data_IF_238002758064
#
_entry.id   IF_238002758064
#
_cell.length_a   1.000
_cell.length_b   1.000
_cell.length_c   1.000
_cell.angle_alpha   90.00
_cell.angle_beta   90.00
_cell.angle_gamma   90.00
#
_symmetry.space_group_name_H-M   'P 1'
#
loop_
_entity.id
_entity.type
_entity.pdbx_description
1 polymer ?
#
# COMPACT_ATOMS: atom_id res chain seq x y z
N UNK A 1 -22.77 31.97 0.85
CA UNK A 1 -21.30 32.44 -0.32
C UNK A 1 -20.25 31.89 0.77
N UNK A 2 -19.52 30.50 1.25
CA UNK A 2 -18.25 29.86 0.92
C UNK A 2 -18.48 28.42 1.27
N UNK A 3 -18.23 27.74 -0.28
CA UNK A 3 -17.99 26.73 -0.07
C UNK A 3 -17.18 26.19 -1.36
N UNK A 4 -15.59 27.16 -0.92
CA UNK A 4 -14.65 26.80 -2.02
C UNK A 4 -13.49 26.07 -1.32
N UNK A 5 -13.44 26.11 0.07
CA UNK A 5 -12.14 26.34 0.69
C UNK A 5 -11.50 24.85 0.83
N UNK A 6 -11.96 23.95 1.13
CA UNK A 6 -12.02 22.18 1.69
C UNK A 6 -11.29 21.60 0.58
N UNK A 7 -11.29 21.88 -0.77
CA UNK A 7 -11.11 20.69 -1.65
C UNK A 7 -9.44 21.05 -2.15
N UNK A 8 -8.76 22.32 -2.46
CA UNK A 8 -7.21 22.29 -2.31
C UNK A 8 -6.56 21.66 -1.66
N UNK A 9 -6.83 21.50 -0.17
CA UNK A 9 -6.12 21.40 0.81
C UNK A 9 -4.81 19.21 0.57
N UNK A 10 -6.49 18.92 0.03
CA UNK A 10 -5.82 17.09 0.16
C UNK A 10 -5.37 16.59 -1.10
N UNK A 11 -5.07 17.71 -2.27
CA UNK A 11 -4.25 17.51 -3.63
C UNK A 11 -2.92 17.13 -3.42
N UNK A 12 -2.50 18.26 -2.15
CA UNK A 12 -0.73 18.07 -2.17
C UNK A 12 -0.48 17.71 -1.81
N UNK A 13 -0.86 16.46 -1.05
CA UNK A 13 0.06 15.28 -0.44
C UNK A 13 0.44 14.04 -1.56
N UNK A 14 -0.22 13.80 -3.36
CA UNK A 14 -0.67 13.42 -3.99
C UNK A 14 1.04 13.76 -5.02
N UNK A 15 2.24 12.98 -4.91
CA UNK A 15 3.05 13.23 -5.32
C UNK A 15 2.84 12.90 -7.26
N UNK A 16 3.71 13.37 -7.82
CA UNK A 16 3.01 12.77 -9.41
C UNK A 16 4.27 11.41 -9.93
N UNK A 17 5.17 11.56 -8.79
CA UNK A 17 6.08 10.09 -8.56
C UNK A 17 6.46 9.50 -7.90
N UNK A 18 6.97 8.25 -7.99
CA UNK A 18 7.55 7.52 -6.12
C UNK A 18 8.46 7.12 -7.00
N UNK A 19 9.19 7.11 -6.33
CA UNK A 19 10.25 6.06 -6.66
C UNK A 19 10.77 4.75 -6.11
N UNK A 20 11.02 3.75 -6.73
CA UNK A 20 11.22 2.30 -5.65
C UNK A 20 12.24 1.71 -5.93
N UNK A 21 12.98 0.84 -4.99
CA UNK A 21 13.46 -0.12 -4.95
C UNK A 21 13.21 -1.59 -4.77
N UNK A 22 13.49 -2.29 -5.98
CA UNK A 22 12.94 -3.85 -6.11
C UNK A 22 14.60 -4.38 -5.53
N UNK A 23 14.03 -5.58 -4.72
CA UNK A 23 15.33 -6.12 -4.12
C UNK A 23 15.70 -7.11 -4.42
N UNK A 24 16.82 -7.81 -4.88
CA UNK A 24 17.81 -8.68 -5.85
C UNK A 24 17.93 -9.67 -4.44
N UNK A 25 18.05 -9.11 -3.38
CA UNK A 25 18.41 -10.35 -2.31
C UNK A 25 17.74 -9.62 -0.67
N UNK A 26 17.36 -10.34 0.02
CA UNK A 26 16.83 -10.26 0.97
C UNK A 26 17.79 -9.15 1.93
N UNK A 27 17.15 -8.47 2.34
CA UNK A 27 17.97 -6.73 3.14
C UNK A 27 17.15 -6.60 4.92
N UNK A 28 18.78 -6.65 5.46
CA UNK A 28 18.27 -6.16 6.80
C UNK A 28 17.59 -4.52 7.15
N UNK A 29 16.58 -3.85 7.62
CA UNK A 29 16.17 -2.83 7.60
C UNK A 29 16.70 -2.10 8.99
N UNK A 30 17.32 -1.23 9.08
CA UNK A 30 18.02 -0.76 10.37
C UNK A 30 17.28 0.74 11.02
N UNK A 31 17.85 0.81 11.72
CA UNK A 31 16.72 2.54 12.45
C UNK A 31 17.44 3.22 11.69
N UNK A 32 18.62 3.67 12.00
CA UNK A 32 20.03 4.32 11.04
C UNK A 32 20.78 4.19 10.15
N UNK A 33 21.00 4.58 9.11
CA UNK A 33 22.16 4.44 7.76
C UNK A 33 23.45 4.37 8.01
N UNK A 34 23.67 2.86 8.69
CA UNK A 34 25.22 2.93 8.97
C UNK A 34 24.84 2.09 9.83
N UNK A 35 26.30 0.88 9.29
CA UNK A 35 26.56 -0.64 9.91
C UNK A 35 26.40 -1.23 11.11
N UNK A 36 25.50 -2.04 11.80
CA UNK A 36 25.89 -1.81 13.06
C UNK A 36 24.93 -1.36 13.85
N UNK A 37 23.77 -0.12 13.19
CA UNK A 37 22.69 0.05 13.61
C UNK A 37 21.62 -1.21 14.31
N UNK A 38 20.81 -0.64 15.09
CA UNK A 38 20.00 -1.49 15.46
C UNK A 38 19.04 -2.26 14.40
N UNK A 39 18.67 -3.42 14.82
CA UNK A 39 17.76 -3.76 13.47
C UNK A 39 16.14 -3.40 13.47
N UNK A 40 15.50 -3.23 12.45
CA UNK A 40 13.73 -3.43 12.46
C UNK A 40 13.58 -4.83 12.11
N UNK A 41 14.16 -5.24 11.63
CA UNK A 41 13.91 -6.84 10.72
C UNK A 41 14.63 -7.24 9.53
N UNK A 42 14.10 -8.48 8.64
CA UNK A 42 14.54 -8.62 7.64
C UNK A 42 13.36 -8.20 6.78
N UNK A 43 13.94 -7.67 5.41
CA UNK A 43 12.71 -7.22 4.51
C UNK A 43 13.46 -8.81 3.25
N UNK A 44 12.32 -9.38 3.03
CA UNK A 44 12.66 -10.54 2.38
C UNK A 44 12.78 -10.37 0.75
N UNK A 45 13.36 -10.91 -0.03
CA UNK A 45 13.36 -10.79 -1.27
C UNK A 45 12.34 -10.76 -2.01
N UNK A 46 11.74 -11.66 -1.66
CA UNK A 46 10.59 -12.36 -2.30
C UNK A 46 9.20 -12.03 -1.56
N UNK A 47 8.10 -12.42 -2.07
CA UNK A 47 6.72 -12.19 -1.39
C UNK A 47 6.20 -13.18 -0.96
N UNK A 48 5.62 -13.91 -0.18
CA UNK A 48 5.30 -15.04 0.33
C UNK A 48 4.16 -15.63 -0.69
N UNK A 49 3.25 -14.99 -0.75
CA UNK A 49 2.38 -15.26 -2.00
C UNK A 49 2.60 -15.58 -3.09
N UNK A 50 3.16 -14.73 -3.89
CA UNK A 50 3.08 -14.41 -5.37
C UNK A 50 4.89 -14.53 -6.07
N UNK A 51 5.61 -15.21 -5.09
CA UNK A 51 7.06 -15.65 -5.30
C UNK A 51 7.65 -13.73 -5.90
N UNK A 52 7.00 -13.07 -6.40
CA UNK A 52 7.34 -11.64 -6.97
C UNK A 52 8.29 -10.93 -6.12
N UNK A 53 9.33 -10.60 -6.97
CA UNK A 53 10.26 -9.65 -6.30
C UNK A 53 9.44 -8.40 -5.66
N UNK A 54 10.07 -7.90 -4.21
CA UNK A 54 9.35 -7.44 -2.99
C UNK A 54 9.69 -5.86 -3.24
N UNK A 55 9.23 -5.29 -3.68
CA UNK A 55 9.10 -3.65 -4.35
C UNK A 55 8.72 -2.65 -3.06
N UNK A 56 9.47 -1.86 -2.63
CA UNK A 56 9.68 -0.72 -1.63
C UNK A 56 9.20 1.04 -1.94
N UNK A 57 8.50 1.26 -1.55
CA UNK A 57 8.89 2.56 -1.85
C UNK A 57 9.92 3.85 -0.95
N UNK A 58 10.80 4.15 -2.21
CA UNK A 58 12.19 5.00 -1.49
C UNK A 58 11.09 5.95 -1.60
N UNK A 59 11.84 6.70 0.49
CA UNK A 59 11.64 7.90 1.28
C UNK A 59 12.61 8.81 0.82
N UNK A 60 14.25 8.33 0.94
CA UNK A 60 15.09 9.29 1.22
C UNK A 60 16.18 8.60 0.79
N UNK A 61 17.75 9.11 0.86
CA UNK A 61 18.78 8.47 0.52
C UNK A 61 19.63 8.81 1.50
N UNK A 62 20.25 8.43 1.62
CA UNK A 62 21.76 9.03 2.48
C UNK A 62 23.02 7.92 2.16
N UNK A 63 23.95 8.64 2.25
CA UNK A 63 25.86 8.39 1.76
C UNK A 63 26.02 8.55 3.59
N UNK A 64 26.46 7.47 4.23
CA UNK A 64 27.38 6.75 5.24
C UNK A 64 28.90 7.73 5.16
N UNK A 65 29.55 7.88 6.01
CA UNK A 65 30.59 8.50 6.09
C UNK A 65 32.16 7.25 5.29
N UNK A 66 31.30 5.91 5.73
CA UNK A 66 31.94 5.21 4.65
C UNK A 66 31.78 4.53 3.63
N UNK A 67 31.20 5.40 3.15
CA UNK A 67 30.71 5.48 1.33
C UNK A 67 29.70 4.95 0.60
N UNK A 68 28.93 4.31 1.88
CA UNK A 68 28.31 3.17 1.37
C UNK A 68 26.42 3.97 1.24
N UNK A 69 26.00 3.55 0.26
CA UNK A 69 24.75 4.27 0.02
C UNK A 69 23.57 3.75 0.52
N UNK A 70 22.39 4.07 1.23
CA UNK A 70 21.45 3.80 1.84
C UNK A 70 20.21 4.54 1.51
N UNK A 71 18.82 3.52 1.26
CA UNK A 71 17.64 4.04 1.04
C UNK A 71 16.64 4.29 1.87
N UNK A 72 16.03 4.83 2.90
CA UNK A 72 14.93 4.99 3.52
C UNK A 72 13.78 4.83 3.07
N UNK A 73 12.99 3.42 3.36
CA UNK A 73 12.29 2.77 2.60
C UNK A 73 11.00 2.56 3.44
N UNK A 74 9.61 2.60 2.99
CA UNK A 74 8.45 1.65 3.73
C UNK A 74 8.97 0.61 3.84
N UNK A 75 8.74 -0.12 5.41
CA UNK A 75 8.45 -0.84 5.89
C UNK A 75 7.11 -1.62 5.61
N UNK A 76 6.82 -2.73 5.55
CA UNK A 76 5.88 -3.49 5.79
C UNK A 76 5.64 -3.87 6.62
N UNK A 77 4.44 -4.42 7.45
CA UNK A 77 3.99 -4.91 8.68
C UNK A 77 3.32 -3.66 10.17
N UNK A 78 3.21 -4.20 11.28
CA UNK A 78 3.29 -3.61 11.96
C UNK A 78 4.98 -2.85 13.06
N UNK A 79 4.68 -1.65 13.79
CA UNK A 79 3.03 -0.78 13.49
C UNK A 79 3.14 -0.06 12.19
N UNK A 80 1.95 0.18 11.99
CA UNK A 80 1.55 0.60 10.16
C UNK A 80 2.08 2.12 10.31
N UNK A 81 3.00 2.11 8.74
CA UNK A 81 3.84 3.33 8.42
C UNK A 81 5.02 3.50 9.31
N UNK A 82 6.19 2.11 9.65
CA UNK A 82 7.21 1.92 9.56
C UNK A 82 8.16 2.34 8.65
N UNK A 83 9.31 3.03 9.12
CA UNK A 83 10.02 3.22 7.52
C UNK A 83 11.63 2.98 8.36
N UNK A 84 12.20 2.43 7.45
CA UNK A 84 13.84 2.71 7.76
C UNK A 84 14.90 1.98 6.93
N UNK A 85 15.88 2.15 7.12
CA UNK A 85 17.00 2.29 6.14
C UNK A 85 17.00 0.82 5.86
N UNK A 86 17.48 0.30 4.15
CA UNK A 86 18.75 -0.56 3.79
C UNK A 86 19.84 -0.25 3.03
N UNK A 87 20.33 -0.94 2.79
CA UNK A 87 21.60 -0.92 1.87
C UNK A 87 21.25 -0.80 0.15
N UNK A 88 21.68 0.22 -0.41
CA UNK A 88 21.22 0.18 -1.44
C UNK A 88 21.58 -1.00 -2.36
N UNK A 89 22.75 -1.51 -2.07
CA UNK A 89 23.20 -2.73 -2.96
C UNK A 89 22.87 -3.58 -3.03
N UNK A 90 22.58 -4.63 -3.94
CA UNK A 90 21.49 -5.64 -4.60
C UNK A 90 20.23 -5.20 -4.64
N UNK A 91 19.76 -3.79 -5.18
CA UNK A 91 18.13 -3.25 -4.94
C UNK A 91 17.97 -2.45 -7.09
N UNK A 92 17.24 -2.48 -7.40
CA UNK A 92 17.29 -1.67 -8.25
C UNK A 92 16.30 -0.96 -8.38
N UNK A 93 16.60 0.30 -8.43
CA UNK A 93 15.81 1.44 -8.78
C UNK A 93 14.63 1.83 -10.39
N UNK A 94 14.01 1.81 -9.45
CA UNK A 94 12.61 2.57 -10.79
C UNK A 94 12.09 3.50 -10.20
N UNK A 95 10.76 3.73 -11.15
CA UNK A 95 9.70 4.75 -10.92
C UNK A 95 8.19 4.55 -10.87
N UNK A 96 7.27 4.36 -10.18
CA UNK A 96 5.96 4.44 -10.39
C UNK A 96 5.40 6.09 -10.59
N UNK A 97 4.24 5.81 -11.31
CA UNK A 97 3.85 7.31 -11.63
C UNK A 97 2.40 7.23 -11.14
N UNK A 98 1.59 5.91 -10.36
CA UNK A 98 0.60 5.82 -9.78
C UNK A 98 0.23 5.85 -8.51
N UNK A 99 -0.77 6.54 -7.54
CA UNK A 99 -1.10 6.57 -6.73
C UNK A 99 -2.91 6.22 -6.31
N UNK A 100 -2.85 5.90 -4.99
CA UNK A 100 -4.29 5.70 -4.90
C UNK A 100 -4.27 6.22 -3.73
N UNK A 101 -5.70 7.04 -3.24
CA UNK A 101 -6.27 7.68 -2.47
C UNK A 101 -7.56 6.91 -2.32
N UNK A 102 -7.61 6.09 -0.46
CA UNK A 102 -8.79 5.85 -0.38
C UNK A 102 -9.55 6.70 0.63
N UNK A 103 -10.43 7.38 0.38
CA UNK A 103 -11.26 8.32 1.57
C UNK A 103 -12.57 7.22 2.40
N UNK A 104 -12.44 6.97 3.24
CA UNK A 104 -13.29 6.57 4.37
C UNK A 104 -14.17 7.16 4.42
N UNK A 105 -14.33 8.43 4.66
CA UNK A 105 -15.80 8.90 4.95
C UNK A 105 -16.50 9.15 3.69
N UNK A 106 -15.88 9.76 2.43
CA UNK A 106 -17.17 9.44 1.67
C UNK A 106 -16.66 8.19 0.72
N UNK A 107 -16.41 7.05 1.35
CA UNK A 107 -16.09 5.45 0.96
C UNK A 107 -15.87 5.59 -0.44
N UNK A 108 -14.58 6.12 -0.97
CA UNK A 108 -14.46 6.69 -2.82
C UNK A 108 -12.81 6.09 -2.96
N UNK A 109 -12.36 5.31 -3.52
CA UNK A 109 -11.04 5.60 -4.23
C UNK A 109 -10.90 6.21 -5.36
N UNK A 110 -9.84 7.10 -5.51
CA UNK A 110 -9.68 7.55 -6.56
C UNK A 110 -7.54 7.17 -6.98
N UNK A 111 -7.99 6.66 -8.16
CA UNK A 111 -6.77 6.55 -8.68
C UNK A 111 -5.89 8.17 -9.40
N UNK A 112 -4.66 8.17 -9.14
CA UNK A 112 -3.85 9.39 -9.74
C UNK A 112 -2.65 8.77 -10.72
N UNK A 113 -2.68 9.33 -11.69
CA UNK A 113 -1.34 9.32 -12.79
C UNK A 113 -0.89 10.33 -12.76
N UNK A 114 0.42 10.26 -12.47
CA UNK A 114 1.68 11.88 -12.31
C UNK A 114 0.99 12.87 -12.01
N UNK A 115 -0.10 12.51 -10.58
CA UNK A 115 -0.27 13.88 -9.74
C UNK A 115 -1.64 13.85 -9.99
N UNK A 116 -2.38 13.54 -11.58
CA UNK A 116 -3.11 13.97 -11.83
C UNK A 116 -4.78 13.00 -11.79
N UNK A 117 -5.68 13.07 -11.06
CA UNK A 117 -6.91 12.02 -10.47
C UNK A 117 -7.26 11.53 -11.62
N UNK A 118 -7.16 10.36 -12.18
CA UNK A 118 -7.84 10.15 -13.64
C UNK A 118 -8.47 8.78 -13.51
N UNK A 119 -9.01 8.39 -12.41
CA UNK A 119 -10.04 7.76 -12.40
C UNK A 119 -11.29 7.52 -10.82
N UNK A 120 -11.85 7.69 -10.33
CA UNK A 120 -12.61 6.88 -9.30
C UNK A 120 -13.78 5.64 -8.70
N UNK A 121 -13.66 5.32 -8.29
CA UNK A 121 -14.71 3.67 -7.74
C UNK A 121 -15.34 4.65 -6.32
N UNK A 122 -16.26 3.89 -6.48
CA UNK A 122 -17.05 3.61 -5.08
C UNK A 122 -17.00 2.36 -4.51
N UNK A 123 -16.56 2.26 -3.00
CA UNK A 123 -15.82 1.51 -2.45
C UNK A 123 -16.72 0.91 -1.06
N UNK A 124 -16.43 -0.14 -0.42
CA UNK A 124 -16.92 -0.54 0.30
C UNK A 124 -15.76 -0.83 1.87
N UNK A 125 -15.45 0.11 2.69
CA UNK A 125 -15.09 0.00 4.12
C UNK A 125 -15.42 -0.43 4.73
N UNK A 126 -14.10 -0.58 5.78
CA UNK A 126 -14.22 -0.81 7.35
C UNK A 126 -15.23 -0.44 7.70
N UNK A 127 -16.34 -1.08 8.91
CA UNK A 127 -17.52 -0.49 9.51
C UNK A 127 -16.30 -0.10 11.06
N UNK A 128 -17.38 0.96 11.70
CA UNK A 128 -16.58 0.98 12.94
C UNK A 128 -16.51 0.19 13.88
N UNK A 129 -16.69 -0.95 14.28
CA UNK A 129 -15.29 -1.83 15.28
C UNK A 129 -14.52 -2.38 14.10
N UNK A 130 -14.34 -2.55 13.10
CA UNK A 130 -12.98 -2.52 12.21
C UNK A 130 -13.01 -1.71 11.12
N UNK A 131 -12.26 -0.56 11.49
CA UNK A 131 -11.79 0.61 10.72
C UNK A 131 -10.86 -0.52 9.46
N UNK A 132 -11.03 0.77 8.29
CA UNK A 132 -9.83 0.34 7.39
C UNK A 132 -8.52 1.42 8.06
N UNK A 133 -7.74 1.14 8.05
CA UNK A 133 -6.57 2.01 9.19
C UNK A 133 -6.18 3.45 8.47
N UNK A 134 -6.14 4.22 8.87
CA UNK A 134 -6.04 5.45 8.14
C UNK A 134 -4.35 5.60 8.08
N UNK A 135 -3.86 6.17 7.06
CA UNK A 135 -2.02 6.60 6.91
C UNK A 135 -1.53 6.58 5.65
N UNK A 136 -0.17 6.29 5.38
CA UNK A 136 0.08 6.26 3.99
C UNK A 136 1.04 4.59 4.01
N UNK A 137 0.44 4.37 3.24
CA UNK A 137 0.95 2.87 2.36
C UNK A 137 1.07 2.14 1.59
N UNK A 138 1.83 1.08 1.10
CA UNK A 138 1.81 0.50 -0.44
C UNK A 138 1.75 -0.81 -0.94
N UNK A 139 1.12 -0.99 -1.90
CA UNK A 139 1.13 -2.07 -2.53
C UNK A 139 2.26 -2.96 -1.89
N UNK A 140 1.75 -3.97 -1.45
CA UNK A 140 3.10 -5.17 -1.14
C UNK A 140 2.81 -6.31 -2.07
N UNK A 141 1.88 -6.70 -2.59
CA UNK A 141 1.62 -7.39 -3.45
C UNK A 141 0.26 -7.62 -4.17
N UNK A 142 0.40 -8.19 -5.50
CA UNK A 142 -0.52 -7.95 -6.77
C UNK A 142 -1.25 -9.54 -6.99
N UNK A 143 -2.33 -10.40 -6.36
CA UNK A 143 -2.67 -11.46 -6.18
C UNK A 143 -3.87 -11.54 -6.80
N UNK A 144 -3.30 -12.35 -8.12
CA UNK A 144 -4.36 -13.57 -8.90
C UNK A 144 -5.55 -14.18 -8.21
N UNK A 145 -6.89 -14.05 -7.79
CA UNK A 145 -7.54 -14.55 -6.72
C UNK A 145 -8.13 -16.21 -7.70
N UNK A 146 -8.16 -17.45 -7.15
CA UNK A 146 -9.06 -17.95 -8.38
C UNK A 146 -10.61 -18.06 -8.73
N UNK A 147 -11.27 -18.31 -9.78
CA UNK A 147 -12.30 -18.11 -10.12
C UNK A 147 -13.48 -18.41 -8.92
N UNK A 148 -14.30 -17.88 -8.25
CA UNK A 148 -15.27 -18.09 -7.18
C UNK A 148 -14.52 -17.97 -5.67
N UNK A 149 -13.40 -17.70 -5.52
CA UNK A 149 -12.51 -17.31 -4.63
C UNK A 149 -13.20 -16.49 -3.59
N UNK A 150 -12.91 -15.93 -2.45
CA UNK A 150 -13.47 -14.56 -1.54
C UNK A 150 -12.83 -13.57 -1.87
N UNK A 151 -13.19 -12.40 -2.32
CA UNK A 151 -12.70 -11.39 -3.21
C UNK A 151 -12.30 -11.03 -4.62
N UNK A 152 -12.27 -12.28 -5.19
CA UNK A 152 -11.66 -12.00 -6.66
C UNK A 152 -12.35 -11.10 -7.56
N UNK A 153 -11.83 -11.11 -8.61
CA UNK A 153 -10.51 -11.37 -9.25
C UNK A 153 -9.25 -11.31 -8.93
N UNK A 154 -8.63 -10.33 -7.99
CA UNK A 154 -7.73 -9.80 -7.43
C UNK A 154 -7.42 -9.45 -6.31
N UNK A 155 -7.09 -9.20 -5.85
CA UNK A 155 -6.17 -8.20 -4.47
C UNK A 155 -5.11 -7.67 -4.62
N UNK A 156 -4.65 -6.24 -4.21
CA UNK A 156 -3.49 -5.44 -3.89
C UNK A 156 -3.67 -5.47 -2.32
N UNK A 157 -2.71 -6.54 -1.63
CA UNK A 157 -2.27 -6.40 -0.40
C UNK A 157 -1.51 -5.61 -0.31
N UNK A 158 -1.69 -4.58 0.56
CA UNK A 158 -1.03 -3.54 1.68
C UNK A 158 -0.63 -3.62 2.95
N UNK A 159 0.59 -2.70 2.95
CA UNK A 159 1.77 -2.96 4.18
C UNK A 159 0.85 -2.21 5.28
N UNK A 160 -0.72 -2.05 4.92
CA UNK A 160 -1.29 -1.69 6.29
C UNK A 160 -1.51 -3.47 7.11
N UNK A 161 -1.78 -2.99 8.15
CA UNK A 161 -2.28 -3.87 9.41
C UNK A 161 -3.47 -3.21 9.75
N UNK A 162 -4.66 -4.05 9.92
CA UNK A 162 -5.67 -3.59 10.93
C UNK A 162 -5.15 -3.63 12.04
N UNK A 163 -6.11 -2.55 12.63
CA UNK A 163 -5.61 -1.75 14.46
C UNK A 163 -6.22 -2.81 15.22
N UNK A 164 -7.24 -3.38 14.72
CA UNK A 164 -8.09 -4.07 15.48
C UNK A 164 -8.14 -5.74 15.63
N UNK A 165 -7.97 -6.36 14.31
CA UNK A 165 -7.79 -7.66 14.04
C UNK A 165 -6.49 -8.08 14.08
N UNK A 166 -5.53 -8.74 15.10
CA UNK A 166 -4.51 -9.18 15.09
C UNK A 166 -4.31 -10.18 13.61
N UNK A 167 -5.32 -11.22 13.87
CA UNK A 167 -5.14 -12.36 13.37
C UNK A 167 -6.61 -12.21 12.31
N UNK A 168 -7.01 -12.43 11.06
CA UNK A 168 -8.56 -12.50 10.11
C UNK A 168 -7.76 -13.72 9.23
N UNK A 169 -8.21 -14.77 9.02
CA UNK A 169 -8.47 -15.40 7.49
C UNK A 169 -7.17 -16.54 7.77
N UNK A 170 -6.49 -16.67 8.34
CA UNK A 170 -5.05 -17.34 8.97
C UNK A 170 -3.83 -16.17 8.77
N UNK A 171 -4.26 -15.20 8.61
CA UNK A 171 -3.62 -14.49 8.13
C UNK A 171 -3.35 -12.98 9.15
N UNK A 172 -2.26 -11.81 9.00
CA UNK A 172 -1.70 -11.17 10.26
C UNK A 172 -2.78 -9.95 10.33
N UNK A 173 -3.88 -10.08 10.25
CA UNK A 173 -4.76 -8.92 9.65
C UNK A 173 -4.63 -7.86 8.71
N UNK A 174 -4.07 -8.27 7.36
CA UNK A 174 -3.23 -7.45 6.41
C UNK A 174 -4.67 -7.02 5.78
N UNK A 175 -4.30 -5.81 5.22
CA UNK A 175 -5.61 -4.87 4.67
C UNK A 175 -5.52 -4.88 3.09
N UNK A 176 -6.22 -5.18 2.18
CA UNK A 176 -6.41 -5.41 0.83
C UNK A 176 -7.41 -4.25 0.12
N UNK A 177 -7.13 -3.81 -1.13
CA UNK A 177 -7.97 -3.81 -1.65
C UNK A 177 -8.54 -4.92 -2.90
N UNK A 178 -10.08 -5.59 -2.76
CA UNK A 178 -10.26 -6.59 -3.22
C UNK A 178 -11.65 -6.56 -4.12
N UNK A 179 -11.77 -7.93 -5.01
CA UNK A 179 -12.95 -7.66 -5.69
C UNK A 179 -14.22 -8.22 -4.87
N UNK A 180 -15.16 -8.44 -5.25
CA UNK A 180 -17.20 -8.44 -5.12
C UNK A 180 -17.38 -9.82 -4.71
N UNK A 181 -16.41 -10.51 -5.61
CA UNK A 181 -16.56 -12.20 -5.15
C UNK A 181 -17.55 -12.84 -4.22
N UNK A 182 -18.18 -13.48 -4.13
CA UNK A 182 -18.49 -13.93 -2.39
C UNK A 182 -18.23 -13.61 -1.23
N UNK A 183 -18.46 -11.54 -1.51
CA UNK A 183 -18.05 -10.89 -0.84
C UNK A 183 -19.66 -10.33 -0.70
N UNK A 184 -20.61 -10.02 0.60
CA UNK A 184 -21.34 -9.50 0.75
C UNK A 184 -20.83 -7.69 0.46
N UNK A 185 -21.75 -6.70 0.85
CA UNK A 185 -22.32 -5.20 0.57
C UNK A 185 -22.45 -4.85 -0.23
N UNK A 186 -23.08 -3.29 0.26
CA UNK A 186 -23.11 -2.44 -0.89
C UNK A 186 -21.99 -1.20 -1.57
N UNK A 187 -21.75 -0.99 -2.23
CA UNK A 187 -20.94 0.18 -2.90
C UNK A 187 -21.15 1.49 -2.32
N UNK A 188 -20.05 1.97 -1.33
CA UNK A 188 -20.45 3.11 -0.77
C UNK A 188 -21.36 3.29 0.28
N UNK A 189 -20.72 1.63 1.29
CA UNK A 189 -20.88 1.97 2.66
C UNK A 189 -19.74 1.23 3.77
N UNK A 190 -19.68 1.68 4.89
CA UNK A 190 -18.67 1.44 5.73
C UNK A 190 -19.25 -0.46 6.27
N UNK A 191 -18.72 -1.41 5.84
CA UNK A 191 -19.52 -2.70 6.25
C UNK A 191 -18.51 -3.80 6.16
N UNK A 192 -17.07 -3.59 6.01
CA UNK A 192 -16.40 -4.62 5.53
C UNK A 192 -15.35 -4.85 6.83
N UNK A 193 -14.27 -5.65 7.32
CA UNK A 193 -13.17 -6.09 7.99
C UNK A 193 -12.12 -4.81 8.44
N UNK A 194 -11.93 -4.00 7.38
CA UNK A 194 -10.71 -3.36 7.45
C UNK A 194 -10.56 -3.17 6.28
N UNK A 195 -10.66 -4.64 5.07
CA UNK A 195 -10.63 -4.28 3.52
C UNK A 195 -11.33 -3.34 2.97
N UNK A 196 -10.82 -3.37 1.81
CA UNK A 196 -11.36 -2.46 0.56
C UNK A 196 -11.89 -3.03 -0.76
N UNK A 197 -13.01 -2.77 -0.88
CA UNK A 197 -13.57 -3.87 -1.65
C UNK A 197 -13.85 -2.68 -2.67
N UNK A 198 -14.16 -3.19 -3.81
CA UNK A 198 -14.22 -2.50 -5.41
C UNK A 198 -14.87 -3.67 -6.03
N UNK A 199 -15.85 -2.95 -6.86
CA UNK A 199 -16.51 -4.22 -7.88
C UNK A 199 -15.55 -4.63 -8.79
N UNK A 200 -15.93 -5.58 -9.44
CA UNK A 200 -14.55 -6.49 -10.14
C UNK A 200 -14.18 -5.75 -11.15
N UNK A 201 -14.95 -5.07 -12.15
CA UNK A 201 -14.17 -4.18 -13.25
C UNK A 201 -13.46 -3.41 -12.73
N UNK A 202 -13.74 -2.73 -11.63
CA UNK A 202 -12.37 -1.86 -11.11
C UNK A 202 -11.51 -2.52 -10.75
N UNK A 203 -11.63 -3.67 -9.91
CA UNK A 203 -10.23 -4.02 -9.63
C UNK A 203 -9.61 -4.64 -10.93
N UNK A 204 -10.15 -5.44 -11.57
CA UNK A 204 -9.51 -5.59 -12.88
C UNK A 204 -8.72 -4.38 -13.97
N UNK A 205 -9.54 -3.07 -13.77
CA UNK A 205 -9.02 -1.98 -14.53
C UNK A 205 -7.43 -1.46 -13.38
N UNK A 206 -8.03 -1.44 -11.95
CA UNK A 206 -6.75 -1.14 -11.26
C UNK A 206 -5.19 -2.16 -10.86
N UNK A 207 -5.44 -3.45 -11.27
CA UNK A 207 -4.26 -4.14 -11.09
C UNK A 207 -3.52 -4.07 -12.08
N UNK A 208 -4.23 -4.29 -13.85
CA UNK A 208 -3.21 -3.70 -14.34
C UNK A 208 -2.46 -2.39 -14.64
N UNK A 209 -2.63 -1.34 -13.73
CA UNK A 209 -2.00 -0.34 -13.59
C UNK A 209 -1.34 0.00 -12.22
N UNK A 210 -1.53 -0.13 -11.08
CA UNK A 210 -1.21 -0.25 -9.62
C UNK A 210 -1.18 -1.98 -9.51
N UNK A 211 0.56 -1.73 -9.41
CA UNK A 211 1.75 -2.62 -8.89
C UNK A 211 2.53 -2.74 -7.91
N UNK A 212 2.83 -3.37 -7.09
CA UNK A 212 3.95 -3.84 -6.27
C UNK A 212 4.92 -2.28 -5.84
N UNK A 213 4.96 -1.78 -4.77
CA UNK A 213 5.87 -0.03 -4.38
C UNK A 213 4.96 0.86 -4.65
N UNK A 214 3.81 0.85 -4.99
CA UNK A 214 2.37 1.74 -5.81
C UNK A 214 2.32 2.25 -4.38
N UNK A 215 2.45 3.59 -4.17
CA UNK A 215 1.55 4.42 -2.73
C UNK A 215 0.21 4.18 -2.62
N UNK A 216 -0.52 3.80 -1.39
CA UNK A 216 -1.38 4.12 -1.13
C UNK A 216 -1.97 4.81 0.28
N UNK A 217 -2.20 6.10 -0.19
CA UNK A 217 -2.76 6.57 1.07
C UNK A 217 -4.46 6.29 1.26
N UNK A 218 -4.78 6.57 2.46
CA UNK A 218 -5.73 6.28 3.40
C UNK A 218 -6.55 7.59 4.57
N UNK A 219 -7.27 7.97 3.85
CA UNK A 219 -7.93 9.19 4.71
C UNK A 219 -9.07 9.22 5.39
N UNK A 220 -9.59 9.91 6.46
CA UNK A 220 -11.13 9.94 6.75
C UNK A 220 -11.58 10.69 5.93
#
# INVERSE_FOLDING_TARGET
MSEGTAQTNRASSIKPTQELATLLSSREALLRPFAGSASLGLVLARRPITEARTMLPVLGHKRSSDGRRWLRVGIPGRPNGRTGWISQRATVLTVTYWHVLVSTSSRRVSVYRRGRRVRAFNAIVGKASTPTPLGKFFVEESIKLPAGAVGAPFALALSARSTVLQEFAGGPGQIALHGLTNVGGTLGTAASHGCVRLDNGAMSWLVRRVGPGAPVTITG
#
